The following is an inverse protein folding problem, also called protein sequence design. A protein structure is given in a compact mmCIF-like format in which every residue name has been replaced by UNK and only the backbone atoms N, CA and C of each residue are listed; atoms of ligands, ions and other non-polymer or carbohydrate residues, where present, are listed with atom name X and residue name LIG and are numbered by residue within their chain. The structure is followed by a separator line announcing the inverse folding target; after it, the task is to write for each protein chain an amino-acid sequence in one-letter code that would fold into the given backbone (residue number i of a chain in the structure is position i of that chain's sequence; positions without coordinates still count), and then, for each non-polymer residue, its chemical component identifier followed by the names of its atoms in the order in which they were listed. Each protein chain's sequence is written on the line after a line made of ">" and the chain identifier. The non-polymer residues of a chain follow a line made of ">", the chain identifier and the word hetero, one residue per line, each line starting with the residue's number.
data_IF_429605270266
#
_entry.id   IF_429605270266
#
_cell.length_a   1.000
_cell.length_b   1.000
_cell.length_c   1.000
_cell.angle_alpha   90.00
_cell.angle_beta   90.00
_cell.angle_gamma   90.00
#
_symmetry.space_group_name_H-M   'P 1'
#
loop_
_entity.id
_entity.type
_entity.pdbx_description
1 polymer ?
#
# COMPACT_ATOMS: atom_id res chain seq x y z
N UNK A 1 5.61 -11.92 0.15
CA UNK A 1 6.41 -12.24 0.93
C UNK A 1 7.49 -13.43 0.40
N UNK A 2 7.60 -14.18 -0.90
CA UNK A 2 8.03 -14.55 -1.25
C UNK A 2 9.42 -14.22 -2.09
N UNK A 3 8.84 -12.93 -2.88
CA UNK A 3 9.92 -11.92 -2.90
C UNK A 3 10.70 -11.39 -1.92
N UNK A 4 10.18 -11.10 -0.74
CA UNK A 4 11.63 -10.08 0.12
C UNK A 4 12.31 -11.51 0.58
N UNK A 5 11.75 -12.79 0.53
CA UNK A 5 12.71 -14.08 0.47
C UNK A 5 13.95 -14.69 -0.29
N UNK A 6 13.47 -14.03 -1.66
CA UNK A 6 14.72 -14.59 -2.41
C UNK A 6 15.65 -13.26 -2.16
N UNK A 7 14.69 -11.93 -2.11
CA UNK A 7 16.01 -10.80 -2.04
C UNK A 7 16.69 -10.90 -0.69
N UNK A 8 16.50 -11.54 0.66
CA UNK A 8 17.08 -11.79 1.42
C UNK A 8 17.87 -12.75 1.23
N UNK A 9 17.29 -13.98 0.35
CA UNK A 9 18.85 -15.20 0.39
C UNK A 9 19.80 -14.81 -0.99
N UNK A 10 19.49 -13.90 -2.15
CA UNK A 10 20.09 -13.07 -2.69
C UNK A 10 20.90 -11.82 -2.01
N UNK A 11 21.07 -11.54 -0.99
CA UNK A 11 21.99 -10.65 0.10
C UNK A 11 23.06 -11.54 0.66
N UNK A 12 22.36 -12.91 0.94
CA UNK A 12 23.55 -13.62 1.81
C UNK A 12 24.03 -14.22 0.89
N UNK A 13 23.90 -14.21 -0.05
CA UNK A 13 25.10 -15.05 -1.56
C UNK A 13 26.08 -14.10 -1.72
N UNK A 14 25.19 -12.40 -1.91
CA UNK A 14 26.74 -11.40 -1.87
C UNK A 14 27.22 -10.79 -0.95
N UNK A 15 27.30 -11.28 0.58
CA UNK A 15 27.54 -10.94 1.83
C UNK A 15 29.05 -12.22 1.39
N UNK A 16 28.44 -13.25 1.08
CA UNK A 16 29.71 -14.34 0.84
C UNK A 16 30.57 -14.34 -0.27
N UNK A 17 30.25 -13.69 -1.05
CA UNK A 17 30.73 -13.54 -2.30
C UNK A 17 31.56 -12.36 -1.89
N UNK A 18 32.01 -11.27 -1.24
CA UNK A 18 32.34 -10.47 -0.51
C UNK A 18 32.26 -9.12 -1.71
N UNK A 19 31.21 -9.10 -2.26
CA UNK A 19 30.54 -7.39 -3.33
C UNK A 19 30.52 -6.40 -2.30
N UNK A 20 30.50 -5.06 -2.63
CA UNK A 20 30.61 -4.14 -2.40
C UNK A 20 28.75 -4.13 -1.78
N UNK A 21 27.82 -3.57 -0.75
CA UNK A 21 26.94 -3.29 -0.61
C UNK A 21 26.70 -2.82 -1.44
N UNK A 22 26.71 -1.98 -2.04
CA UNK A 22 26.01 -1.24 -3.18
C UNK A 22 25.86 -1.26 -4.27
N UNK A 23 27.11 -2.51 -5.03
CA UNK A 23 26.87 -2.83 -5.86
C UNK A 23 25.49 -3.91 -6.19
N UNK A 24 25.62 -4.79 -5.22
CA UNK A 24 24.27 -5.76 -4.47
C UNK A 24 22.75 -5.02 -4.51
N UNK A 25 23.13 -3.90 -3.92
CA UNK A 25 21.51 -3.21 -3.36
C UNK A 25 20.88 -3.07 -4.44
N UNK A 26 21.04 -2.12 -5.43
CA UNK A 26 20.51 -1.63 -6.66
C UNK A 26 19.85 -2.96 -7.73
N UNK A 27 21.21 -3.88 -7.73
CA UNK A 27 20.00 -4.90 -8.76
C UNK A 27 19.22 -6.09 -7.96
N UNK A 28 19.40 -6.23 -6.85
CA UNK A 28 18.51 -7.10 -6.01
C UNK A 28 16.90 -6.00 -5.98
N UNK A 29 16.92 -4.74 -5.56
CA UNK A 29 16.23 -3.65 -5.38
C UNK A 29 15.37 -3.73 -6.77
N UNK A 30 16.28 -3.98 -7.73
CA UNK A 30 15.31 -3.77 -9.13
C UNK A 30 15.05 -5.25 -9.47
N UNK A 31 15.58 -6.30 -9.46
CA UNK A 31 14.74 -7.44 -9.71
C UNK A 31 13.57 -8.19 -8.44
N UNK A 32 13.32 -7.09 -7.52
CA UNK A 32 11.83 -7.30 -6.91
C UNK A 32 11.19 -6.50 -7.27
N UNK A 33 11.30 -5.15 -7.42
CA UNK A 33 10.65 -4.38 -8.44
C UNK A 33 9.92 -5.32 -9.21
N UNK A 34 10.43 -5.23 -10.51
CA UNK A 34 10.09 -6.91 -11.50
C UNK A 34 9.22 -7.58 -10.86
N UNK A 35 9.71 -8.36 -10.15
CA UNK A 35 8.69 -9.46 -9.50
C UNK A 35 7.58 -9.39 -9.32
N UNK A 36 7.57 -7.84 -7.98
CA UNK A 36 6.66 -7.56 -7.64
C UNK A 36 5.69 -7.13 -8.97
N UNK A 37 6.05 -5.94 -9.68
CA UNK A 37 5.49 -6.00 -11.31
C UNK A 37 4.45 -7.11 -12.41
N UNK A 38 5.72 -7.89 -12.54
CA UNK A 38 4.92 -9.30 -12.94
C UNK A 38 3.65 -9.54 -12.26
N UNK A 39 3.80 -9.94 -11.01
CA UNK A 39 2.82 -10.83 -10.02
C UNK A 39 1.66 -9.44 -9.56
N UNK A 40 1.90 -8.60 -9.74
CA UNK A 40 0.60 -7.70 -9.99
C UNK A 40 -0.63 -7.89 -11.02
N UNK A 41 -0.24 -8.49 -12.21
CA UNK A 41 -0.78 -8.07 -13.67
C UNK A 41 -2.03 -9.52 -13.21
N UNK A 42 -1.48 -11.03 -12.71
CA UNK A 42 -2.15 -11.63 -12.68
C UNK A 42 -3.06 -11.07 -11.74
N UNK A 43 -2.93 -10.70 -10.22
CA UNK A 43 -3.85 -10.12 -9.58
C UNK A 43 -5.05 -8.83 -10.01
N UNK A 44 -4.21 -8.02 -10.45
CA UNK A 44 -5.37 -7.44 -11.33
C UNK A 44 -6.50 -7.69 -12.40
N UNK A 45 -5.62 -8.88 -13.17
CA UNK A 45 -6.54 -9.54 -13.64
C UNK A 45 -8.17 -10.38 -13.29
N UNK A 46 -7.61 -10.87 -11.82
CA UNK A 46 -8.08 -11.77 -10.95
C UNK A 46 -8.94 -10.70 -10.34
N UNK A 47 -8.78 -9.47 -9.90
CA UNK A 47 -9.74 -8.61 -9.34
C UNK A 47 -10.38 -7.86 -10.38
N UNK A 48 -10.21 -7.45 -11.55
CA UNK A 48 -11.03 -7.38 -12.79
C UNK A 48 -11.90 -8.29 -13.45
N UNK A 49 -11.97 -9.54 -13.18
CA UNK A 49 -12.35 -10.53 -12.81
C UNK A 49 -13.20 -10.62 -11.83
N UNK A 50 -13.43 -10.21 -10.59
CA UNK A 50 -14.26 -10.30 -9.48
C UNK A 50 -14.99 -8.73 -10.06
N UNK A 51 -14.56 -7.79 -10.65
CA UNK A 51 -15.25 -6.65 -10.30
C UNK A 51 -16.41 -6.34 -11.66
N UNK A 52 -15.94 -7.41 -12.36
CA UNK A 52 -17.01 -7.37 -13.83
C UNK A 52 -18.03 -8.50 -13.59
N UNK A 53 -17.24 -9.37 -13.14
CA UNK A 53 -18.40 -10.68 -13.02
C UNK A 53 -19.52 -10.55 -11.87
N UNK A 54 -19.42 -10.38 -10.84
CA UNK A 54 -19.75 -10.14 -9.20
C UNK A 54 -21.24 -9.03 -9.71
N UNK A 55 -20.36 -8.31 -10.35
CA UNK A 55 -21.84 -6.86 -10.70
C UNK A 55 -22.74 -7.50 -11.78
N UNK A 56 -22.01 -8.44 -12.73
CA UNK A 56 -23.11 -9.05 -13.58
C UNK A 56 -23.87 -10.19 -13.11
N UNK A 57 -23.22 -10.72 -12.36
CA UNK A 57 -24.47 -12.03 -11.69
C UNK A 57 -25.19 -11.29 -10.40
N UNK A 58 -25.16 -10.21 -10.12
CA UNK A 58 -25.78 -8.97 -9.25
C UNK A 58 -26.75 -8.86 -9.99
N UNK A 59 -26.47 -8.30 -11.52
CA UNK A 59 -27.25 -7.33 -12.41
C UNK A 59 -28.15 -8.48 -12.98
N UNK A 60 -28.05 -9.78 -12.85
CA UNK A 60 -28.61 -10.61 -13.21
C UNK A 60 -30.05 -11.03 -12.01
N UNK A 61 -29.74 -11.08 -11.08
CA UNK A 61 -30.42 -11.77 -9.83
C UNK A 61 -31.08 -10.60 -9.57
N UNK A 62 -30.96 -9.42 -9.56
CA UNK A 62 -31.89 -8.23 -8.73
C UNK A 62 -32.76 -7.61 -10.47
N UNK A 63 -32.53 -8.01 -11.00
CA UNK A 63 -32.62 -7.75 -12.58
C UNK A 63 -34.39 -8.51 -12.85
N UNK A 64 -34.67 -9.62 -12.11
CA UNK A 64 -35.97 -10.18 -12.43
C UNK A 64 -36.64 -9.09 -11.80
N UNK A 65 -36.39 -8.64 -10.34
CA UNK A 65 -37.43 -8.37 -9.54
C UNK A 65 -37.96 -6.65 -10.16
N UNK A 66 -36.65 -5.72 -10.85
CA UNK A 66 -36.78 -4.21 -11.41
C UNK A 66 -37.31 -4.50 -13.29
N UNK A 67 -37.36 -5.61 -13.64
CA UNK A 67 -37.36 -5.44 -15.22
C UNK A 67 -36.40 -5.32 -15.45
N UNK A 68 -36.16 -4.99 -17.26
CA UNK A 68 -34.78 -4.39 -18.11
C UNK A 68 -34.00 -3.12 -17.81
N UNK A 69 -35.25 -2.56 -17.50
CA UNK A 69 -34.45 -0.57 -17.03
C UNK A 69 -33.75 -0.82 -15.64
N UNK A 70 -33.92 -2.16 -14.66
CA UNK A 70 -33.38 -2.03 -13.86
C UNK A 70 -32.24 -2.84 -13.67
N UNK A 71 -31.98 -3.70 -14.29
CA UNK A 71 -30.76 -4.03 -14.85
C UNK A 71 -29.97 -3.57 -15.83
N UNK A 72 -29.97 -2.26 -16.43
CA UNK A 72 -29.03 -1.47 -17.14
C UNK A 72 -28.49 -1.00 -16.01
N UNK A 73 -29.22 -0.09 -15.06
CA UNK A 73 -29.04 0.59 -14.07
C UNK A 73 -28.23 -0.29 -12.62
N UNK A 74 -28.05 -1.32 -12.41
CA UNK A 74 -27.36 -1.70 -11.73
C UNK A 74 -26.04 -2.34 -12.12
N UNK A 75 -25.93 -2.79 -13.47
CA UNK A 75 -25.19 -2.71 -14.18
C UNK A 75 -23.95 -1.45 -14.36
N UNK A 76 -24.65 -0.23 -14.73
CA UNK A 76 -23.88 0.89 -15.07
C UNK A 76 -23.20 1.27 -13.68
N UNK A 77 -24.25 1.14 -12.92
CA UNK A 77 -23.58 1.91 -11.35
C UNK A 77 -22.75 0.90 -10.78
N UNK A 78 -22.94 -0.14 -10.76
CA UNK A 78 -22.28 -1.28 -10.33
C UNK A 78 -21.08 -1.25 -11.05
N UNK A 79 -20.86 -1.26 -12.46
CA UNK A 79 -20.03 -1.13 -13.41
C UNK A 79 -19.13 -0.35 -13.48
N UNK A 80 -19.76 0.94 -13.15
CA UNK A 80 -18.70 2.19 -12.91
C UNK A 80 -18.52 2.29 -11.60
N UNK A 81 -18.92 2.04 -10.29
CA UNK A 81 -18.12 2.39 -9.20
C UNK A 81 -17.01 1.68 -9.03
N UNK A 82 -17.28 0.09 -9.64
CA UNK A 82 -16.01 -1.02 -9.66
C UNK A 82 -14.75 -0.63 -10.66
N UNK A 83 -15.01 -0.49 -11.68
CA UNK A 83 -13.71 0.56 -12.62
C UNK A 83 -13.57 1.49 -11.82
N UNK A 84 -13.76 2.74 -11.10
CA UNK A 84 -13.21 3.61 -10.67
C UNK A 84 -12.77 3.17 -9.03
N UNK A 85 -13.28 1.84 -8.50
CA UNK A 85 -12.22 1.58 -7.57
C UNK A 85 -11.19 0.98 -7.72
N UNK A 86 -11.01 0.45 -9.05
CA UNK A 86 -9.89 -0.50 -9.83
C UNK A 86 -8.87 0.68 -9.76
N UNK A 87 -9.44 1.51 -10.60
CA UNK A 87 -8.68 3.39 -11.10
C UNK A 87 -7.83 3.73 -10.21
N UNK A 88 -8.53 3.99 -9.08
CA UNK A 88 -7.73 4.84 -8.17
C UNK A 88 -6.91 4.33 -7.23
N UNK A 89 -7.34 2.79 -6.75
CA UNK A 89 -6.50 1.39 -6.10
C UNK A 89 -4.93 1.52 -7.22
N UNK A 90 -5.18 1.96 -8.18
CA UNK A 90 -3.86 1.55 -9.32
C UNK A 90 -3.43 3.10 -9.44
N UNK A 91 -3.77 3.63 -9.45
CA UNK A 91 -3.51 5.19 -9.20
C UNK A 91 -2.56 5.34 -7.78
N UNK A 92 -3.54 5.00 -7.10
CA UNK A 92 -2.93 5.46 -5.65
C UNK A 92 -1.16 4.28 -5.62
N UNK A 93 -1.42 3.02 -5.93
CA UNK A 93 -0.58 1.67 -5.67
C UNK A 93 0.74 2.23 -6.96
N UNK A 94 0.80 2.78 -8.34
CA UNK A 94 1.38 3.34 -8.99
C UNK A 94 2.27 4.88 -8.49
N UNK A 95 1.52 5.53 -7.82
CA UNK A 95 2.38 6.86 -6.72
C UNK A 95 3.26 6.29 -6.37
N UNK A 96 2.64 5.36 -4.92
CA UNK A 96 3.88 4.01 -4.03
C UNK A 96 4.86 3.77 -4.87
N UNK A 97 5.02 2.73 -5.43
CA UNK A 97 5.48 1.80 -6.49
C UNK A 97 6.30 2.90 -7.41
N UNK A 98 5.77 3.54 -8.21
CA UNK A 98 6.71 4.32 -8.96
C UNK A 98 7.52 5.66 -8.32
N UNK A 99 7.00 6.10 -7.43
CA UNK A 99 7.65 7.23 -6.30
C UNK A 99 8.98 6.00 -5.76
N UNK A 100 8.71 5.10 -5.30
CA UNK A 100 9.90 4.42 -4.53
C UNK A 100 10.44 3.82 -5.84
N UNK A 101 10.45 3.46 -7.11
CA UNK A 101 11.17 3.26 -8.04
C UNK A 101 11.94 4.34 -8.86
N UNK A 102 11.61 5.48 -8.52
CA UNK A 102 11.91 6.89 -9.26
C UNK A 102 13.10 7.67 -7.86
N UNK A 103 13.25 6.98 -6.20
CA UNK A 103 13.46 7.28 -5.43
C UNK A 103 15.13 6.54 -5.55
N UNK A 104 14.72 5.29 -6.11
CA UNK A 104 15.53 4.27 -6.04
C UNK A 104 16.53 4.39 -7.22
N UNK A 105 16.23 5.09 -8.15
CA UNK A 105 16.91 4.96 -9.47
C UNK A 105 17.65 6.57 -9.72
N UNK A 106 17.25 7.39 -8.59
CA UNK A 106 17.57 8.58 -8.06
C UNK A 106 18.94 8.86 -8.07
N UNK A 107 19.64 7.63 -7.43
CA UNK A 107 21.15 7.78 -7.27
C UNK A 107 22.00 6.68 -7.95
N UNK A 108 22.58 7.29 -9.02
CA UNK A 108 23.39 7.00 -10.01
C UNK A 108 25.00 6.81 -9.45
N UNK A 109 25.85 5.80 -9.77
CA UNK A 109 27.12 5.95 -9.66
C UNK A 109 27.78 5.59 -10.72
N UNK A 110 28.16 7.44 -11.33
CA UNK A 110 28.75 7.49 -12.60
C UNK A 110 30.31 7.79 -12.28
N UNK A 111 31.32 6.24 -12.81
CA UNK A 111 32.75 6.88 -12.50
C UNK A 111 33.24 6.69 -11.03
N UNK A 112 32.38 5.67 -10.51
CA UNK A 112 32.64 5.79 -9.12
C UNK A 112 32.22 6.24 -8.02
N UNK A 113 32.07 7.66 -8.44
CA UNK A 113 31.51 8.72 -7.33
C UNK A 113 29.79 8.54 -7.01
N UNK A 114 28.88 8.84 -6.31
CA UNK A 114 27.50 8.92 -6.35
C UNK A 114 26.87 10.46 -6.48
N UNK A 115 26.40 10.23 -7.68
CA UNK A 115 25.77 11.45 -8.36
C UNK A 115 24.40 11.21 -8.25
N UNK A 116 23.11 12.07 -7.63
CA UNK A 116 21.82 12.12 -7.56
C UNK A 116 21.39 13.04 -8.73
N UNK A 117 20.81 12.24 -9.32
CA UNK A 117 19.71 12.87 -10.64
C UNK A 117 18.84 13.15 -9.54
N UNK A 118 18.66 14.56 -9.62
CA UNK A 118 17.59 15.43 -9.01
C UNK A 118 16.47 15.54 -9.01
N UNK A 119 15.94 15.36 -10.66
CA UNK A 119 14.68 15.08 -11.19
C UNK A 119 14.16 14.00 -11.27
N UNK A 120 15.00 12.33 -10.56
CA UNK A 120 14.32 11.41 -9.99
C UNK A 120 14.01 11.58 -9.20
N UNK A 121 14.96 12.31 -7.91
CA UNK A 121 14.67 11.94 -6.29
C UNK A 121 13.63 12.82 -6.48
N UNK A 122 13.20 14.47 -7.05
CA UNK A 122 12.49 15.22 -6.33
C UNK A 122 10.63 14.29 -7.06
N UNK A 123 10.85 13.77 -8.79
CA UNK A 123 9.87 13.45 -8.69
C UNK A 123 9.07 12.17 -8.26
N UNK A 124 9.95 11.77 -7.43
CA UNK A 124 10.44 10.21 -7.11
C UNK A 124 9.57 10.41 -5.57
N UNK A 125 10.18 11.76 -4.65
CA UNK A 125 9.74 12.43 -3.12
C UNK A 125 8.41 13.09 -3.26
N UNK A 126 7.79 13.45 -4.59
CA UNK A 126 6.49 14.27 -4.64
C UNK A 126 5.38 13.03 -4.74
N UNK A 127 6.02 11.74 -5.71
CA UNK A 127 4.76 11.08 -5.76
C UNK A 127 4.84 10.01 -4.36
N UNK A 128 5.64 9.65 -3.85
CA UNK A 128 5.52 9.52 -2.08
C UNK A 128 4.96 10.40 -0.83
N UNK A 129 5.24 11.81 -1.40
CA UNK A 129 4.64 12.68 -0.64
C UNK A 129 3.34 12.52 -0.76
N UNK A 130 2.61 12.41 -1.84
CA UNK A 130 1.37 12.36 -1.88
C UNK A 130 0.64 11.24 -1.91
N UNK A 131 1.10 9.80 -1.91
CA UNK A 131 0.68 9.14 -1.64
C UNK A 131 0.71 9.20 -0.07
N UNK A 132 0.97 9.26 0.81
CA UNK A 132 1.20 9.67 2.55
C UNK A 132 -0.10 10.54 2.91
N UNK A 133 -0.02 11.58 2.07
CA UNK A 133 -1.27 12.76 2.34
C UNK A 133 -2.29 11.95 2.27
N UNK A 134 -2.25 11.00 0.96
CA UNK A 134 -3.80 10.35 0.27
C UNK A 134 -4.11 9.47 1.99
N UNK A 135 -2.94 8.62 1.99
CA UNK A 135 -3.23 7.52 3.34
C UNK A 135 -3.83 7.83 4.45
N UNK A 136 -3.44 9.33 4.90
CA UNK A 136 -3.88 10.30 6.06
C UNK A 136 -5.49 10.84 6.10
N UNK A 137 -5.88 10.83 4.75
CA UNK A 137 -7.40 11.63 4.82
C UNK A 137 -7.98 10.23 5.16
N UNK A 138 -8.21 8.97 5.12
CA UNK A 138 -8.78 7.97 5.30
C UNK A 138 -8.79 7.37 6.88
N UNK A 139 -8.03 8.00 7.54
CA UNK A 139 -8.01 7.34 9.12
C UNK A 139 -9.15 8.39 10.18
N UNK A 140 -9.72 9.42 9.99
CA UNK A 140 -10.74 10.03 10.60
C UNK A 140 -11.91 9.52 10.74
N UNK A 141 -11.88 8.60 11.14
CA UNK A 141 -13.72 8.67 11.99
C UNK A 141 -13.91 7.74 13.20
N UNK A 142 -13.15 7.14 13.93
CA UNK A 142 -12.96 5.94 14.55
C UNK A 142 -12.46 5.83 15.84
N UNK A 143 -11.80 7.26 16.43
CA UNK A 143 -11.05 7.83 17.58
C UNK A 143 -11.92 7.82 18.81
N UNK A 144 -13.48 8.42 18.23
CA UNK A 144 -13.91 9.45 19.60
C UNK A 144 -14.51 8.13 20.48
N UNK A 145 -15.00 7.23 20.25
CA UNK A 145 -15.72 6.13 21.26
C UNK A 145 -14.60 5.13 21.91
N UNK A 146 -13.60 5.06 21.91
CA UNK A 146 -12.76 4.43 22.47
C UNK A 146 -12.37 5.21 24.09
N UNK A 147 -12.11 6.40 23.80
CA UNK A 147 -11.88 7.37 24.82
C UNK A 147 -13.21 7.44 25.88
N UNK A 148 -13.81 7.33 25.75
CA UNK A 148 -15.05 7.27 26.74
C UNK A 148 -15.77 6.56 27.98
N UNK A 149 -14.66 5.61 27.65
CA UNK A 149 -15.29 4.31 28.42
C UNK A 149 -14.06 4.45 29.88
N UNK A 150 -12.81 5.08 29.54
CA UNK A 150 -11.90 5.13 30.78
C UNK A 150 -12.12 6.13 31.44
N UNK A 151 -12.24 5.24 32.28
CA UNK A 151 -12.31 6.47 34.33
C UNK A 151 -12.76 7.26 34.59
N UNK A 152 -13.31 7.17 35.87
CA UNK A 152 -12.74 6.88 37.11
C UNK A 152 -13.13 6.29 37.82
N UNK A 153 -12.42 5.35 38.47
CA UNK A 153 -13.22 4.75 39.73
C UNK A 153 -11.88 3.57 40.31
N UNK A 154 -11.10 4.07 41.25
CA UNK A 154 -10.40 3.48 42.14
C UNK A 154 -9.56 4.65 42.74
N UNK A 155 -10.54 5.37 44.53
CA UNK A 155 -10.32 6.13 45.01
C UNK A 155 -9.09 5.68 45.76
N UNK A 156 -8.26 6.22 46.31
CA UNK A 156 -7.21 6.45 47.62
C UNK A 156 -7.65 5.59 48.67
N UNK A 157 -6.94 4.90 48.92
CA UNK A 157 -6.50 4.25 50.71
C UNK A 157 -5.27 4.28 50.54
N UNK A 158 -4.78 5.36 51.00
CA UNK A 158 -3.43 5.06 52.14
C UNK A 158 -3.71 5.36 53.84
N UNK A 159 -3.35 4.42 54.08
CA UNK A 159 -3.13 4.20 55.87
C UNK A 159 -1.88 5.19 56.55
N UNK A 160 -2.87 6.06 57.37
CA UNK A 160 -2.43 7.47 58.03
C UNK A 160 -1.38 6.80 58.78
N UNK A 161 -0.10 7.01 58.71
CA UNK A 161 1.26 6.36 59.52
C UNK A 161 1.03 7.19 60.57
N UNK A 162 1.10 6.98 61.84
CA UNK A 162 0.92 7.21 63.60
C UNK A 162 1.97 6.82 63.82
N UNK A 163 3.18 7.58 64.15
CA UNK A 163 4.42 7.62 65.48
C UNK A 163 4.34 9.17 66.02
N UNK A 164 4.22 9.68 67.34
CA UNK A 164 5.30 9.41 67.89
C UNK A 164 4.85 9.03 69.48
N UNK A 165 5.98 7.66 70.33
CA UNK A 165 6.73 8.42 70.98
C UNK A 165 7.92 6.68 71.18
#
# INVERSE_FOLDING_TARGET
>A
MFGLILTLVYAAYCVITGMSLEQFYLPATNFLFWWYLIWSIPLALIILFVVVILPLIGAVAVGDRLGKMGRLLGFVAGGSLSLLTVFLFAVRSGLAIGGAYLLNQGLTVIGGQPHWNQTSAALGGIMVLIHVIARSSSSSSNGEQTRRYELPERRSHYPKRRYPY
#
